data_IF_725571689267
#
_entry.id   IF_725571689267
#
_cell.length_a   1.000
_cell.length_b   1.000
_cell.length_c   1.000
_cell.angle_alpha   90.00
_cell.angle_beta   90.00
_cell.angle_gamma   90.00
#
_symmetry.space_group_name_H-M   'P 1'
#
loop_
_entity.id
_entity.type
_entity.pdbx_description
1 polymer ?
#
# COMPACT_ATOMS: atom_id res chain seq x y z
N UNK A 1 29.17 15.59 -39.45
CA UNK A 1 28.47 14.94 -39.56
C UNK A 1 27.37 15.15 -38.66
N UNK A 2 26.26 15.38 -38.58
CA UNK A 2 24.92 15.84 -37.34
C UNK A 2 24.66 14.19 -37.09
N UNK A 3 25.01 13.71 -35.88
CA UNK A 3 23.84 12.98 -34.92
C UNK A 3 22.39 12.96 -34.93
N UNK A 4 21.64 12.48 -35.63
CA UNK A 4 20.16 12.65 -35.38
C UNK A 4 19.89 12.58 -34.28
N UNK A 5 18.94 13.05 -33.45
CA UNK A 5 18.55 13.28 -32.29
C UNK A 5 16.88 12.33 -31.99
N UNK A 6 17.08 11.32 -31.38
CA UNK A 6 16.25 10.75 -31.43
C UNK A 6 15.20 10.72 -30.15
N UNK A 7 15.50 11.71 -29.41
CA UNK A 7 14.65 12.62 -27.83
C UNK A 7 13.40 12.06 -28.17
N UNK A 8 12.81 12.09 -29.58
CA UNK A 8 11.65 12.52 -29.93
C UNK A 8 10.59 10.84 -30.37
N UNK A 9 11.23 9.89 -30.67
CA UNK A 9 11.47 8.81 -30.54
C UNK A 9 10.88 8.33 -29.40
N UNK A 10 11.75 8.11 -27.97
CA UNK A 10 11.62 7.75 -26.56
C UNK A 10 9.95 7.69 -26.28
N UNK A 11 8.89 8.54 -26.74
CA UNK A 11 7.92 8.73 -25.65
C UNK A 11 6.98 7.74 -26.41
N UNK A 12 7.05 7.34 -27.53
CA UNK A 12 5.92 6.43 -28.10
C UNK A 12 6.24 4.69 -28.22
N UNK A 13 7.89 4.71 -28.06
CA UNK A 13 8.12 3.57 -27.77
C UNK A 13 7.79 3.35 -26.14
N UNK A 14 8.12 4.08 -25.50
CA UNK A 14 7.94 3.70 -24.05
C UNK A 14 6.11 3.44 -23.93
N UNK A 15 5.64 4.25 -24.76
CA UNK A 15 4.19 4.41 -23.97
C UNK A 15 3.56 2.86 -24.73
N UNK A 16 4.11 2.14 -26.04
CA UNK A 16 3.31 0.69 -26.31
C UNK A 16 4.52 -0.46 -25.81
N UNK A 17 5.65 0.18 -25.15
CA UNK A 17 6.06 -1.22 -24.16
C UNK A 17 5.56 -1.17 -22.94
N UNK A 18 4.98 -0.01 -22.30
CA UNK A 18 4.41 0.27 -20.94
C UNK A 18 2.77 -0.52 -21.07
N UNK A 19 2.41 -0.81 -22.55
CA UNK A 19 0.96 -1.11 -22.55
C UNK A 19 0.95 -2.73 -22.91
N UNK A 20 2.32 -3.15 -23.46
CA UNK A 20 2.17 -4.79 -24.03
C UNK A 20 2.58 -5.42 -22.66
N UNK A 21 1.71 -5.79 -21.87
CA UNK A 21 1.51 -6.61 -20.10
C UNK A 21 2.55 -8.02 -20.97
N UNK A 22 3.42 -8.82 -20.03
CA UNK A 22 4.26 -9.79 -20.60
C UNK A 22 3.90 -10.45 -19.34
N UNK A 23 3.97 -12.13 -19.50
CA UNK A 23 3.18 -13.14 -18.70
C UNK A 23 4.81 -13.00 -17.19
N UNK A 24 5.66 -12.82 -17.46
CA UNK A 24 6.39 -12.32 -15.95
C UNK A 24 6.02 -11.27 -15.51
N UNK A 25 5.06 -10.72 -15.59
CA UNK A 25 4.74 -9.31 -14.76
C UNK A 25 3.43 -9.75 -14.37
N UNK A 26 2.95 -10.78 -13.85
CA UNK A 26 2.05 -11.48 -13.15
C UNK A 26 3.10 -12.41 -11.84
N UNK A 27 4.15 -12.42 -11.85
CA UNK A 27 5.22 -12.78 -10.96
C UNK A 27 5.46 -11.72 -10.20
N UNK A 28 5.29 -10.49 -9.65
CA UNK A 28 5.51 -9.85 -9.36
C UNK A 28 5.19 -9.68 -7.73
N UNK A 29 6.22 -9.74 -6.51
CA UNK A 29 6.01 -9.81 -5.48
C UNK A 29 5.53 -8.71 -5.03
N UNK A 30 4.76 -8.94 -2.91
CA UNK A 30 5.01 -7.45 -2.65
C UNK A 30 5.86 -6.87 -2.40
N UNK A 31 7.12 -7.19 -2.74
CA UNK A 31 8.42 -6.30 -2.57
C UNK A 31 8.63 -5.28 -3.50
N UNK A 32 7.52 -5.84 -4.82
CA UNK A 32 8.10 -5.21 -5.97
C UNK A 32 7.32 -3.98 -6.23
N UNK A 33 5.84 -4.00 -5.61
CA UNK A 33 4.73 -3.22 -5.39
C UNK A 33 5.06 -1.66 -4.98
N UNK A 34 4.68 -0.57 -5.61
CA UNK A 34 5.25 0.88 -4.94
C UNK A 34 4.60 1.07 -4.19
N UNK A 35 2.82 0.81 -4.05
CA UNK A 35 2.46 1.28 -2.98
C UNK A 35 1.71 -0.37 -2.53
N UNK A 36 1.41 0.31 -1.32
CA UNK A 36 0.79 -0.95 0.03
C UNK A 36 -0.90 -1.07 -0.49
N UNK A 37 -0.99 -2.31 -0.37
CA UNK A 37 -2.58 -2.73 -0.49
C UNK A 37 -2.76 -3.58 0.43
N UNK A 38 -3.89 -3.03 1.10
CA UNK A 38 -4.56 -3.73 2.16
C UNK A 38 -4.95 -5.37 2.12
N UNK A 39 -5.85 -5.14 1.08
CA UNK A 39 -6.08 -6.84 0.61
C UNK A 39 -5.59 -7.96 1.04
N UNK A 40 -3.90 -7.24 0.46
CA UNK A 40 -2.81 -8.71 -0.01
C UNK A 40 -1.54 -8.47 0.58
N UNK A 41 -2.28 -8.08 2.01
CA UNK A 41 -0.96 -8.09 3.17
C UNK A 41 -0.94 -8.45 4.30
N UNK A 42 -0.10 -8.82 5.23
CA UNK A 42 0.36 -9.22 6.09
C UNK A 42 -0.33 -9.05 7.44
N UNK A 43 -0.53 -7.68 7.48
CA UNK A 43 -1.00 -6.77 8.26
C UNK A 43 -2.87 -7.35 8.78
N UNK A 44 -3.56 -7.09 7.13
CA UNK A 44 -5.08 -7.73 7.23
C UNK A 44 -5.45 -9.29 7.74
N UNK A 45 -4.15 -9.84 7.41
CA UNK A 45 -4.17 -11.36 7.98
C UNK A 45 -4.06 -11.50 9.19
N UNK A 46 -3.20 -10.52 10.36
CA UNK A 46 -2.97 -11.04 11.46
C UNK A 46 -4.37 -10.11 11.94
N UNK A 47 -4.81 -9.09 12.02
CA UNK A 47 -5.94 -8.02 12.22
C UNK A 47 -6.76 -9.43 12.20
N UNK A 48 -7.39 -10.46 11.34
CA UNK A 48 -8.50 -11.23 10.99
C UNK A 48 -8.41 -12.48 11.90
N UNK A 49 -6.84 -12.69 12.13
CA UNK A 49 -6.62 -13.63 13.25
C UNK A 49 -6.32 -13.65 14.94
N UNK A 50 -6.63 -12.19 14.86
CA UNK A 50 -6.87 -11.81 16.30
C UNK A 50 -8.37 -11.42 16.76
N UNK A 51 -8.95 -10.81 15.51
CA UNK A 51 -10.64 -10.21 15.90
C UNK A 51 -11.61 -11.32 15.79
N UNK A 52 -11.06 -12.35 14.81
CA UNK A 52 -12.07 -13.45 14.51
C UNK A 52 -12.56 -12.93 13.04
N UNK A 53 -13.57 -13.87 12.57
CA UNK A 53 -13.95 -13.96 11.19
C UNK A 53 -14.77 -12.77 10.83
N UNK A 54 -13.88 -11.81 9.51
CA UNK A 54 -14.39 -10.80 8.67
C UNK A 54 -13.84 -9.10 9.01
N UNK A 55 -12.84 -9.07 8.61
CA UNK A 55 -12.08 -7.77 9.03
C UNK A 55 -13.20 -6.94 8.78
N UNK A 56 -13.83 -6.88 7.66
CA UNK A 56 -14.50 -5.75 6.81
C UNK A 56 -16.41 -5.82 7.75
N UNK A 57 -16.64 -6.38 8.73
CA UNK A 57 -17.73 -6.30 9.24
C UNK A 57 -17.64 -5.34 10.44
N UNK A 58 -16.16 -5.03 10.70
CA UNK A 58 -16.03 -4.14 12.15
C UNK A 58 -15.31 -2.80 11.23
N UNK A 59 -15.73 -1.63 12.16
CA UNK A 59 -15.74 -0.29 11.49
C UNK A 59 -14.37 0.20 12.24
N UNK A 60 -13.85 -0.20 13.15
CA UNK A 60 -12.46 -0.21 13.83
C UNK A 60 -11.19 -0.25 12.98
N UNK A 61 -11.94 -1.90 12.28
CA UNK A 61 -10.88 -2.64 11.35
C UNK A 61 -10.79 -1.79 10.23
N UNK A 62 -11.28 -1.24 9.49
CA UNK A 62 -11.95 -0.12 8.59
C UNK A 62 -11.01 1.16 9.18
N UNK A 63 -11.19 1.90 9.79
CA UNK A 63 -10.08 2.99 10.89
C UNK A 63 -8.74 3.03 10.63
N UNK A 64 -8.16 1.22 11.51
CA UNK A 64 -7.28 0.87 11.40
C UNK A 64 -6.45 0.48 9.71
N UNK A 65 -7.48 0.03 9.00
CA UNK A 65 -6.76 -0.27 7.51
C UNK A 65 -6.40 1.19 6.80
N UNK A 66 -7.32 2.27 6.78
CA UNK A 66 -7.15 3.36 6.10
C UNK A 66 -5.61 4.54 6.63
N UNK A 67 -5.33 4.08 8.31
CA UNK A 67 -4.56 4.25 8.90
C UNK A 67 -3.05 3.89 8.83
N UNK A 68 -3.43 2.40 8.42
CA UNK A 68 -2.23 1.71 7.73
C UNK A 68 -1.44 2.05 6.33
N UNK A 69 -2.73 2.31 5.88
CA UNK A 69 -2.86 2.54 4.08
C UNK A 69 -1.74 3.95 3.87
N UNK A 70 -2.66 5.27 4.47
CA UNK A 70 -1.70 6.49 4.22
C UNK A 70 -0.17 6.27 5.37
N UNK A 71 0.22 5.67 6.31
CA UNK A 71 1.28 5.29 6.58
C UNK A 71 2.67 4.27 5.71
N UNK A 72 1.83 3.70 5.36
CA UNK A 72 2.97 2.78 4.38
C UNK A 72 2.47 4.07 2.83
N UNK A 73 2.16 4.54 2.46
CA UNK A 73 1.96 5.04 1.16
C UNK A 73 2.69 6.37 1.22
N UNK A 74 2.00 7.22 1.86
CA UNK A 74 1.71 8.77 1.77
C UNK A 74 3.24 9.23 2.66
N UNK A 75 3.69 8.76 4.17
CA UNK A 75 5.14 8.89 4.73
C UNK A 75 4.25 8.91 6.02
N UNK A 76 5.62 7.71 6.82
CA UNK A 76 5.57 7.45 8.15
C UNK A 76 5.70 8.03 9.31
N UNK A 77 6.24 9.35 9.21
CA UNK A 77 6.66 10.19 10.30
C UNK A 77 5.55 11.45 9.82
N UNK A 78 4.66 11.39 9.28
CA UNK A 78 3.31 12.54 9.32
C UNK A 78 2.38 11.41 9.73
N UNK A 79 2.00 10.34 9.62
CA UNK A 79 1.29 9.27 10.09
C UNK A 79 1.18 8.55 11.02
N UNK A 80 1.89 8.52 11.51
CA UNK A 80 2.69 7.55 13.06
C UNK A 80 1.53 7.47 13.81
N UNK A 81 1.44 9.21 14.49
CA UNK A 81 0.41 9.28 15.70
C UNK A 81 -1.09 8.48 15.38
N UNK A 82 -1.27 8.54 13.79
CA UNK A 82 -2.91 8.40 13.39
C UNK A 82 -2.60 6.73 13.57
N UNK A 83 -1.92 6.41 13.12
CA UNK A 83 -1.71 4.77 13.20
C UNK A 83 -1.52 4.38 14.72
N UNK A 84 -0.69 5.08 15.33
CA UNK A 84 -0.76 4.49 16.91
C UNK A 84 -2.04 4.29 17.43
N UNK A 85 -2.58 5.66 17.15
CA UNK A 85 -4.19 5.82 17.71
C UNK A 85 -4.98 4.71 17.38
N UNK A 86 -4.97 4.56 16.01
CA UNK A 86 -5.98 3.65 15.48
C UNK A 86 -5.74 2.07 16.02
N UNK A 87 -4.00 1.99 16.20
CA UNK A 87 -3.60 0.87 17.34
C UNK A 87 -4.50 0.37 18.54
N UNK A 88 -4.48 1.33 19.17
CA UNK A 88 -5.05 1.87 20.45
C UNK A 88 -6.19 1.25 20.70
N UNK A 89 -7.13 1.88 19.43
CA UNK A 89 -8.82 1.99 19.37
C UNK A 89 -8.92 0.63 18.91
N UNK A 90 -8.30 -0.21 18.06
CA UNK A 90 -8.70 -1.41 17.76
C UNK A 90 -8.01 -2.48 18.75
N UNK A 91 -7.56 -2.38 19.61
CA UNK A 91 -6.95 -3.34 20.47
C UNK A 91 -7.52 -2.56 21.94
N UNK A 92 -8.77 -1.72 21.84
CA UNK A 92 -9.22 -1.34 23.17
C UNK A 92 -8.16 -0.96 24.57
N UNK A 93 -7.02 0.12 24.15
CA UNK A 93 -5.93 0.16 25.00
C UNK A 93 -6.10 1.44 25.47
N UNK A 94 -5.87 1.71 26.35
CA UNK A 94 -6.05 3.17 27.05
C UNK A 94 -5.48 4.76 26.31
N UNK A 95 -5.80 5.64 25.93
CA UNK A 95 -5.66 6.34 25.28
C UNK A 95 -4.69 7.47 26.26
N UNK A 96 -3.48 7.34 26.21
CA UNK A 96 -3.00 8.30 27.23
C UNK A 96 -1.66 8.32 26.09
N UNK A 97 -1.93 9.92 25.68
CA UNK A 97 -0.84 10.58 24.98
C UNK A 97 0.70 10.46 25.00
N UNK A 98 0.68 10.29 24.12
CA UNK A 98 2.46 10.02 24.02
C UNK A 98 3.06 11.48 23.92
#
# INVERSE_FOLDING_TARGET
MKIPNFLHLMPPVIKRQCENVKPWEELKSEADMEQYIWENNASKVNTEKIFGKEAKKNPQIQIYSEAVDKYMNEGQSEYINNYGEAVRQILNISLTPL
#
